data_IF_297952994136
#
_entry.id   IF_297952994136
#
_cell.length_a   1.000
_cell.length_b   1.000
_cell.length_c   1.000
_cell.angle_alpha   90.00
_cell.angle_beta   90.00
_cell.angle_gamma   90.00
#
_symmetry.space_group_name_H-M   'P 1'
#
loop_
_entity.id
_entity.type
_entity.pdbx_description
1 polymer ?
#
# COMPACT_ATOMS: atom_id res chain seq x y z
N UNK A 1 -3.56 6.50 -36.70
CA UNK A 1 -4.60 5.51 -36.42
C UNK A 1 -4.10 4.20 -35.42
N UNK A 2 -3.98 4.82 -33.90
CA UNK A 2 -3.80 4.17 -33.55
C UNK A 2 -4.70 2.85 -33.30
N UNK A 3 -4.61 1.91 -33.49
CA UNK A 3 -5.49 0.24 -33.09
C UNK A 3 -5.52 0.17 -31.49
N UNK A 4 -7.09 0.51 -31.23
CA UNK A 4 -7.26 0.49 -30.42
C UNK A 4 -6.52 -0.88 -29.07
N UNK A 5 -5.25 -0.49 -28.07
CA UNK A 5 -4.88 -1.71 -27.29
C UNK A 5 -6.41 -2.73 -27.35
N UNK A 6 -5.84 -4.00 -27.38
CA UNK A 6 -7.35 -5.23 -27.49
C UNK A 6 -7.79 -4.75 -25.87
N UNK A 7 -8.55 -4.98 -25.27
CA UNK A 7 -9.46 -4.60 -23.78
C UNK A 7 -8.93 -6.29 -22.88
N UNK A 8 -8.24 -6.42 -22.38
CA UNK A 8 -7.58 -7.28 -21.68
C UNK A 8 -7.80 -7.08 -19.81
N UNK A 9 -8.69 -7.73 -19.09
CA UNK A 9 -8.87 -7.82 -17.66
C UNK A 9 -8.06 -8.64 -17.33
N UNK A 10 -6.88 -9.49 -18.09
CA UNK A 10 -5.66 -9.74 -17.57
C UNK A 10 -4.86 -9.66 -15.94
N UNK A 11 -4.45 -9.49 -14.98
CA UNK A 11 -4.38 -9.04 -13.86
C UNK A 11 -3.20 -9.41 -13.82
N UNK A 12 -2.54 -10.37 -14.47
CA UNK A 12 -0.37 -10.40 -14.65
C UNK A 12 -0.07 -9.69 -15.79
N UNK A 13 -1.04 -8.81 -16.61
CA UNK A 13 -0.72 -7.84 -17.39
C UNK A 13 0.09 -6.76 -16.84
N UNK A 14 -0.69 -6.27 -15.48
CA UNK A 14 -0.50 -5.18 -14.83
C UNK A 14 1.31 -4.78 -14.38
N UNK A 15 1.97 -4.23 -14.97
CA UNK A 15 3.17 -4.00 -15.05
C UNK A 15 3.32 -2.87 -13.79
N UNK A 16 3.87 -3.25 -12.32
CA UNK A 16 4.38 -2.36 -11.59
C UNK A 16 5.55 -1.79 -10.90
N UNK A 17 6.60 -1.99 -11.76
CA UNK A 17 7.93 -2.00 -11.35
C UNK A 17 8.81 -2.04 -12.81
N UNK A 18 9.71 -0.97 -12.82
CA UNK A 18 10.71 -1.08 -14.03
C UNK A 18 11.08 -2.12 -14.27
N UNK A 19 11.77 -3.04 -15.19
CA UNK A 19 12.50 -4.02 -15.68
C UNK A 19 13.28 -4.48 -14.28
N UNK A 20 13.99 -5.40 -13.29
CA UNK A 20 14.89 -5.36 -13.07
C UNK A 20 15.96 -6.22 -13.65
N UNK A 21 17.15 -6.08 -13.51
CA UNK A 21 18.73 -6.76 -13.34
C UNK A 21 18.96 -7.31 -12.29
N UNK A 22 19.66 -8.86 -12.37
CA UNK A 22 20.40 -9.18 -11.35
C UNK A 22 21.68 -8.83 -11.48
N UNK A 23 22.06 -8.28 -10.45
CA UNK A 23 23.92 -8.15 -9.94
C UNK A 23 24.23 -8.74 -9.19
N UNK A 24 25.32 -9.57 -9.22
CA UNK A 24 26.43 -10.05 -8.39
C UNK A 24 26.76 -9.03 -7.81
N UNK A 25 26.60 -10.02 -5.93
CA UNK A 25 27.18 -9.68 -4.89
C UNK A 25 28.52 -8.87 -4.80
N UNK A 26 29.62 -9.77 -5.47
CA UNK A 26 30.60 -9.00 -5.88
C UNK A 26 31.19 -8.06 -7.08
N UNK A 27 29.88 -7.70 -7.59
CA UNK A 27 30.16 -6.66 -8.94
C UNK A 27 29.07 -5.39 -8.32
N UNK A 28 29.18 -5.29 -6.83
CA UNK A 28 28.75 -3.99 -6.46
C UNK A 28 29.92 -3.04 -5.91
N UNK A 29 29.77 -2.25 -6.85
CA UNK A 29 30.98 -1.05 -6.48
C UNK A 29 30.53 -0.11 -6.29
N UNK A 30 30.98 0.72 -5.22
CA UNK A 30 30.59 2.41 -4.68
C UNK A 30 31.58 3.40 -5.82
N UNK A 31 30.72 3.99 -5.98
CA UNK A 31 31.49 5.49 -6.86
C UNK A 31 32.94 5.68 -6.60
N UNK A 32 33.59 5.71 -7.19
CA UNK A 32 34.65 6.19 -6.86
C UNK A 32 35.00 7.94 -6.62
N UNK A 33 35.57 7.52 -5.46
CA UNK A 33 35.47 8.83 -4.53
C UNK A 33 34.11 9.45 -4.00
N UNK A 34 32.92 8.86 -3.76
CA UNK A 34 32.19 9.26 -2.87
C UNK A 34 32.21 8.30 -1.67
N UNK A 35 31.78 9.20 -0.50
CA UNK A 35 31.55 9.30 0.71
C UNK A 35 30.65 8.04 0.93
N UNK A 36 30.92 6.64 2.01
CA UNK A 36 30.27 5.72 1.94
C UNK A 36 29.90 5.71 3.55
N UNK A 37 28.65 5.36 3.42
CA UNK A 37 27.97 5.09 4.58
C UNK A 37 27.95 3.41 5.56
N UNK A 38 29.23 3.60 6.11
CA UNK A 38 29.61 2.04 6.51
C UNK A 38 28.64 1.61 7.50
N UNK A 39 27.59 2.66 8.06
CA UNK A 39 26.40 1.73 8.87
C UNK A 39 25.50 1.32 8.27
N UNK A 40 25.09 1.90 6.96
CA UNK A 40 23.97 1.46 6.26
C UNK A 40 24.57 0.32 5.20
N UNK A 41 25.59 0.60 4.98
CA UNK A 41 26.45 -0.73 4.00
C UNK A 41 26.45 -1.80 5.21
N UNK A 42 26.39 -1.87 6.16
CA UNK A 42 27.27 -3.12 6.93
C UNK A 42 25.37 -3.49 7.64
N UNK A 43 24.49 -2.73 7.26
CA UNK A 43 22.91 -3.03 7.80
C UNK A 43 22.26 -3.72 6.36
N UNK A 44 22.77 -3.13 5.81
CA UNK A 44 22.19 -3.67 3.88
C UNK A 44 22.98 -4.77 3.99
N UNK A 45 24.08 -5.42 3.92
CA UNK A 45 24.93 -6.12 4.03
C UNK A 45 24.56 -7.76 4.78
N UNK A 46 23.79 -6.90 5.93
CA UNK A 46 23.19 -8.03 6.65
C UNK A 46 22.17 -8.89 6.29
N UNK A 47 21.36 -7.86 5.93
CA UNK A 47 19.69 -7.86 5.08
C UNK A 47 20.66 -8.62 3.81
N UNK A 48 20.80 -8.38 3.14
CA UNK A 48 21.35 -9.47 1.34
C UNK A 48 21.87 -10.91 2.44
N UNK A 49 22.53 -10.78 3.43
CA UNK A 49 22.64 -12.16 3.75
C UNK A 49 21.75 -12.84 4.73
N UNK A 50 20.67 -12.50 4.35
CA UNK A 50 19.38 -13.20 5.70
C UNK A 50 19.72 -12.96 7.20
N UNK A 51 20.66 -12.45 7.71
CA UNK A 51 20.86 -12.20 8.91
C UNK A 51 19.95 -10.70 9.54
N UNK A 52 19.27 -9.50 8.52
CA UNK A 52 18.34 -8.78 9.29
C UNK A 52 17.01 -8.70 8.61
N UNK A 53 16.45 -8.36 9.44
CA UNK A 53 14.91 -8.00 8.38
C UNK A 53 14.91 -6.73 7.92
N UNK A 54 14.37 -6.18 6.84
CA UNK A 54 14.21 -5.41 6.60
C UNK A 54 12.86 -4.59 6.86
N UNK A 55 11.98 -2.98 6.88
CA UNK A 55 10.89 -3.45 6.76
C UNK A 55 10.10 -2.34 6.12
N UNK A 56 9.50 -2.53 4.70
CA UNK A 56 8.13 -1.75 3.73
C UNK A 56 7.46 -1.19 4.84
N UNK A 57 7.10 0.21 4.76
CA UNK A 57 6.22 0.99 5.39
C UNK A 57 6.19 2.13 4.82
N UNK A 58 5.59 3.45 5.47
CA UNK A 58 5.42 4.60 5.19
C UNK A 58 5.69 5.46 5.99
N UNK A 59 6.50 6.26 5.44
CA UNK A 59 6.67 7.57 6.59
C UNK A 59 6.99 9.20 6.01
N UNK A 60 6.45 10.23 6.93
CA UNK A 60 6.54 11.10 6.91
C UNK A 60 8.56 11.73 6.49
N UNK A 61 8.11 12.25 5.41
CA UNK A 61 9.52 13.46 5.28
C UNK A 61 9.83 14.46 6.15
N UNK A 62 9.02 14.91 6.87
CA UNK A 62 9.29 15.75 8.15
C UNK A 62 10.24 14.88 9.05
N UNK A 63 10.12 13.35 8.90
CA UNK A 63 10.93 12.83 10.23
C UNK A 63 12.81 11.97 9.37
N UNK A 64 13.07 12.14 8.08
CA UNK A 64 13.82 11.73 7.17
C UNK A 64 14.62 12.82 6.95
N UNK A 65 15.90 13.14 7.21
CA UNK A 65 17.16 13.65 6.97
C UNK A 65 17.76 12.93 5.34
N UNK A 66 17.74 13.52 4.40
CA UNK A 66 18.66 13.49 3.29
C UNK A 66 20.07 13.07 3.57
N UNK A 67 20.68 11.96 3.22
CA UNK A 67 22.14 12.17 3.52
C UNK A 67 22.37 10.96 5.00
N UNK A 68 23.51 11.40 5.38
CA UNK A 68 23.84 10.23 6.39
C UNK A 68 24.79 11.31 7.41
N UNK A 69 25.27 10.62 8.76
CA UNK A 69 25.97 11.05 9.43
C UNK A 69 27.27 9.93 10.20
N UNK A 70 28.30 10.70 9.67
CA UNK A 70 29.65 10.20 9.73
C UNK A 70 30.13 10.06 11.05
N UNK A 71 30.17 9.35 11.90
CA UNK A 71 31.35 9.38 13.15
C UNK A 71 32.37 10.59 12.85
N UNK A 72 32.84 11.38 13.60
CA UNK A 72 34.09 12.37 13.53
C UNK A 72 34.53 12.32 15.18
N UNK A 73 35.89 12.79 15.28
CA UNK A 73 36.32 13.03 17.01
C UNK A 73 36.13 14.57 16.80
N UNK A 74 35.55 15.42 17.71
CA UNK A 74 34.21 14.83 18.68
C UNK A 74 33.08 15.33 17.97
N UNK A 75 32.19 13.72 17.57
CA UNK A 75 30.71 14.35 17.00
C UNK A 75 30.61 13.43 16.17
N UNK A 76 29.98 13.94 14.91
CA UNK A 76 29.19 13.70 13.93
C UNK A 76 29.48 14.36 12.94
N UNK A 77 29.63 13.98 11.54
CA UNK A 77 29.84 15.08 10.13
C UNK A 77 28.98 14.89 9.51
N UNK A 78 27.79 15.73 9.16
CA UNK A 78 26.84 15.24 8.05
C UNK A 78 27.41 15.22 6.68
N UNK A 79 26.40 14.23 6.21
CA UNK A 79 27.19 14.42 4.92
C UNK A 79 25.65 13.58 3.72
N UNK A 80 25.77 14.41 3.05
CA UNK A 80 24.99 14.76 1.77
C UNK A 80 25.14 14.43 0.19
N UNK A 81 24.91 13.94 -0.62
CA UNK A 81 25.05 13.55 -1.96
C UNK A 81 24.71 14.74 -2.69
N UNK A 82 25.37 15.59 -3.24
CA UNK A 82 25.06 16.43 -4.11
C UNK A 82 24.53 16.06 -5.54
N UNK A 83 23.05 16.17 -5.70
CA UNK A 83 22.39 15.40 -6.57
C UNK A 83 22.09 16.66 -7.30
N UNK A 84 21.77 16.42 -8.89
CA UNK A 84 21.95 17.29 -9.80
C UNK A 84 20.19 17.84 -10.21
N UNK A 85 19.81 18.70 -10.63
CA UNK A 85 18.19 19.21 -11.03
C UNK A 85 17.79 18.27 -11.79
N UNK A 86 18.54 17.62 -12.34
CA UNK A 86 18.49 16.47 -13.80
C UNK A 86 18.01 15.23 -13.19
N UNK A 87 18.59 14.75 -12.32
CA UNK A 87 18.53 13.68 -11.72
C UNK A 87 16.68 14.14 -10.52
N UNK A 88 16.73 14.56 -10.46
CA UNK A 88 15.45 15.62 -9.35
C UNK A 88 13.90 14.88 -10.48
N UNK A 89 14.81 15.87 -11.40
CA UNK A 89 13.46 16.09 -12.39
C UNK A 89 13.31 14.79 -13.34
N UNK A 90 14.03 13.80 -13.28
CA UNK A 90 13.98 12.61 -13.91
C UNK A 90 13.38 11.25 -12.63
N UNK A 91 13.85 11.53 -11.85
CA UNK A 91 12.87 10.80 -10.40
C UNK A 91 11.12 11.46 -10.46
N UNK A 92 10.88 12.55 -10.29
CA UNK A 92 9.71 13.35 -10.84
C UNK A 92 9.11 12.57 -11.44
N UNK A 93 9.61 12.61 -12.51
CA UNK A 93 9.12 11.91 -13.89
C UNK A 93 8.55 10.27 -13.91
N UNK A 94 9.72 9.64 -13.47
CA UNK A 94 9.29 8.39 -13.07
C UNK A 94 8.39 7.84 -11.95
N UNK A 95 7.87 8.50 -10.83
CA UNK A 95 6.68 8.97 -9.59
C UNK A 95 5.71 9.52 -10.26
N UNK A 96 5.25 10.47 -11.28
CA UNK A 96 4.09 10.99 -12.09
C UNK A 96 3.53 9.64 -13.29
N UNK A 97 4.93 8.84 -14.10
CA UNK A 97 4.66 8.00 -14.75
C UNK A 97 3.91 6.27 -13.73
N UNK A 98 4.01 6.70 -12.51
CA UNK A 98 3.40 5.50 -11.17
C UNK A 98 4.92 4.67 -10.96
N UNK A 99 5.72 4.75 -10.89
CA UNK A 99 7.01 4.42 -10.10
C UNK A 99 7.14 4.84 -8.98
N UNK A 100 6.94 3.74 -7.71
CA UNK A 100 7.38 4.35 -6.35
C UNK A 100 8.35 3.70 -5.56
N UNK A 101 9.56 4.10 -5.87
CA UNK A 101 10.86 3.73 -5.64
C UNK A 101 10.85 4.64 -3.87
N UNK A 102 11.55 3.22 -3.12
CA UNK A 102 11.16 3.32 -1.83
C UNK A 102 12.57 4.33 -1.17
N UNK A 103 12.47 5.16 -0.21
CA UNK A 103 13.54 5.50 0.35
C UNK A 103 14.00 4.28 1.42
N UNK A 104 15.45 4.06 0.94
CA UNK A 104 16.12 3.15 2.20
C UNK A 104 16.54 4.44 3.57
N UNK A 105 16.05 3.89 4.42
CA UNK A 105 16.54 4.68 5.97
C UNK A 105 16.94 3.78 7.17
N UNK A 106 17.82 4.21 7.76
CA UNK A 106 17.88 3.56 9.32
C UNK A 106 17.61 4.78 10.76
N UNK A 107 17.63 4.70 11.82
CA UNK A 107 17.64 5.53 12.94
C UNK A 107 18.51 6.30 12.66
N UNK A 108 18.35 7.32 13.08
CA UNK A 108 19.31 8.67 13.19
C UNK A 108 20.35 8.02 14.18
N UNK A 109 21.73 7.84 13.98
CA UNK A 109 22.67 7.92 15.33
C UNK A 109 23.12 9.08 15.66
N UNK A 110 22.61 10.75 15.44
CA UNK A 110 23.28 11.80 15.52
C UNK A 110 22.10 11.82 16.61
N UNK A 111 22.36 12.15 17.84
CA UNK A 111 20.54 12.15 18.31
C UNK A 111 20.49 13.81 18.82
N UNK A 112 21.15 14.74 18.44
CA UNK A 112 21.91 16.05 18.74
C UNK A 112 20.26 16.66 17.19
N UNK A 113 20.77 16.00 16.07
CA UNK A 113 19.56 16.50 14.82
C UNK A 113 18.59 16.08 14.67
N UNK A 114 17.02 17.26 14.63
CA UNK A 114 15.47 16.67 14.95
C UNK A 114 14.86 15.81 14.06
N UNK A 115 15.56 15.12 13.45
CA UNK A 115 15.19 13.66 12.47
C UNK A 115 15.55 12.97 12.95
N UNK A 116 14.28 11.56 13.04
CA UNK A 116 14.24 10.40 13.58
C UNK A 116 15.23 9.44 12.55
N UNK A 117 15.14 9.75 11.40
CA UNK A 117 15.80 8.82 10.65
C UNK A 117 16.51 9.22 9.71
N UNK A 118 17.78 8.79 8.89
CA UNK A 118 18.74 9.35 8.18
C UNK A 118 18.64 8.34 6.77
N UNK A 119 18.58 9.37 5.25
CA UNK A 119 18.32 8.66 3.92
C UNK A 119 19.76 8.82 3.05
N UNK A 120 20.91 8.00 2.92
CA UNK A 120 21.88 7.84 2.44
C UNK A 120 22.14 7.90 1.25
N UNK A 121 20.92 7.11 0.59
CA UNK A 121 21.41 6.56 -1.06
C UNK A 121 20.20 7.58 -1.63
N UNK A 122 19.21 7.59 -1.34
CA UNK A 122 18.11 7.87 -1.97
C UNK A 122 17.53 9.37 -2.35
N UNK A 123 18.90 10.13 -2.38
CA UNK A 123 18.50 11.93 -2.20
C UNK A 123 18.00 12.19 -3.43
N UNK A 124 18.04 11.88 -4.53
CA UNK A 124 17.44 12.03 -5.34
C UNK A 124 15.39 12.28 -5.43
N UNK A 125 15.79 10.65 -5.04
CA UNK A 125 14.09 10.13 -5.00
C UNK A 125 13.44 11.04 -3.53
N UNK A 126 14.15 11.46 -2.68
CA UNK A 126 13.87 12.19 -1.58
C UNK A 126 12.78 13.59 -1.87
N UNK A 127 14.67 14.31 -2.64
CA UNK A 127 14.09 15.78 -3.33
C UNK A 127 12.69 15.51 -4.14
N UNK A 128 12.82 14.60 -4.82
CA UNK A 128 11.71 14.37 -6.34
C UNK A 128 10.12 14.34 -5.21
N UNK A 129 10.12 13.36 -4.21
CA UNK A 129 8.66 13.49 -3.14
C UNK A 129 8.57 14.47 -2.81
N UNK A 130 9.91 15.44 -2.45
CA UNK A 130 9.38 16.82 -1.73
C UNK A 130 8.92 17.79 -2.71
N UNK A 131 9.80 18.06 -3.48
CA UNK A 131 9.12 18.90 -4.86
C UNK A 131 8.22 18.67 -5.20
N UNK A 132 7.50 17.24 -5.49
CA UNK A 132 5.74 16.74 -5.86
C UNK A 132 4.89 17.45 -4.79
N UNK A 133 5.48 17.59 -3.90
CA UNK A 133 4.45 17.89 -2.27
C UNK A 133 4.08 16.25 -1.63
N UNK A 134 4.47 15.16 -1.87
CA UNK A 134 4.26 13.83 -1.42
C UNK A 134 4.77 13.88 -0.05
N UNK A 135 3.98 13.59 0.90
CA UNK A 135 4.86 13.68 2.87
C UNK A 135 5.05 12.84 2.86
N UNK A 136 4.77 11.14 2.17
CA UNK A 136 4.68 9.94 3.16
C UNK A 136 4.82 9.14 2.41
N UNK A 137 6.10 8.90 1.47
CA UNK A 137 6.43 8.08 0.30
C UNK A 137 6.69 6.81 1.21
N UNK A 138 7.01 5.72 0.16
CA UNK A 138 6.80 4.36 0.29
C UNK A 138 8.44 4.67 0.89
N UNK A 139 9.20 3.60 1.48
CA UNK A 139 10.32 2.98 2.43
C UNK A 139 10.72 2.18 2.86
N UNK A 140 11.91 1.97 2.76
CA UNK A 140 12.37 0.59 3.37
C UNK A 140 13.53 1.21 4.73
N UNK A 141 12.74 0.34 6.02
CA UNK A 141 13.65 0.94 7.10
C UNK A 141 14.21 -0.28 7.40
N UNK A 142 15.60 -0.11 7.89
CA UNK A 142 16.85 -0.93 7.68
C UNK A 142 17.04 -0.92 9.34
N UNK A 143 16.36 -1.83 9.85
CA UNK A 143 16.62 -1.62 11.87
C UNK A 143 15.23 -2.47 12.55
N UNK A 144 15.57 -2.23 13.72
CA UNK A 144 14.11 -2.51 14.40
C UNK A 144 13.14 -1.17 14.53
N UNK A 145 12.10 -1.75 14.26
CA UNK A 145 10.80 -0.79 13.93
C UNK A 145 10.11 -0.37 15.77
N UNK A 146 11.14 0.84 16.44
CA UNK A 146 10.50 1.29 17.15
C UNK A 146 9.94 1.86 17.74
N UNK A 147 9.30 3.06 16.22
CA UNK A 147 8.38 3.97 16.40
C UNK A 147 7.76 4.23 14.97
N UNK A 148 6.98 3.21 14.64
CA UNK A 148 6.03 3.40 12.85
C UNK A 148 5.30 4.28 12.61
N UNK A 149 4.82 5.64 12.06
CA UNK A 149 3.60 5.45 12.05
C UNK A 149 2.61 5.03 11.16
N UNK A 150 2.78 4.28 10.11
CA UNK A 150 2.03 2.98 9.72
C UNK A 150 2.54 1.77 10.04
N UNK A 151 1.57 0.72 9.61
CA UNK A 151 2.44 -0.27 9.57
C UNK A 151 3.33 -1.17 9.16
N UNK A 152 4.18 -1.78 8.97
CA UNK A 152 4.80 -2.37 8.49
C UNK A 152 5.09 -3.55 7.90
N UNK A 153 5.85 -4.44 6.79
CA UNK A 153 5.81 -5.45 6.26
C UNK A 153 7.35 -5.62 6.11
N UNK A 154 7.73 -7.11 7.23
CA UNK A 154 8.65 -7.54 7.29
C UNK A 154 9.34 -8.00 5.99
N UNK A 155 10.49 -7.85 5.71
CA UNK A 155 11.07 -8.76 4.31
C UNK A 155 12.56 -9.49 4.68
N UNK A 156 12.75 -10.52 4.21
CA UNK A 156 14.03 -11.09 4.79
C UNK A 156 14.30 -11.97 3.56
N UNK A 157 15.66 -12.28 3.24
CA UNK A 157 16.01 -13.29 2.55
C UNK A 157 16.04 -14.67 2.91
N UNK A 158 15.81 -15.11 1.66
CA UNK A 158 15.95 -16.71 2.45
C UNK A 158 16.88 -17.54 1.62
N UNK A 159 17.23 -18.85 1.76
CA UNK A 159 17.58 -19.68 0.90
C UNK A 159 17.49 -20.21 -0.33
N UNK A 160 18.00 -20.57 -1.36
CA UNK A 160 17.16 -21.10 -2.36
C UNK A 160 18.44 -21.88 -3.31
N UNK A 161 17.79 -23.15 -4.61
CA UNK A 161 18.72 -23.24 -4.85
C UNK A 161 18.84 -22.86 -6.48
N UNK A 162 17.73 -21.98 -7.23
CA UNK A 162 17.74 -21.44 -8.29
C UNK A 162 18.57 -19.82 -8.04
N UNK A 163 19.05 -19.28 -6.32
CA UNK A 163 19.82 -18.10 -6.36
C UNK A 163 20.80 -18.36 -5.29
N UNK A 164 21.61 -17.61 -4.51
CA UNK A 164 22.16 -18.36 -3.15
C UNK A 164 20.97 -17.66 -2.22
N UNK A 165 19.95 -16.41 -2.41
CA UNK A 165 19.17 -15.74 -1.33
C UNK A 165 18.00 -15.58 -2.41
N UNK A 166 16.79 -15.26 -1.68
CA UNK A 166 16.12 -14.66 -2.38
C UNK A 166 14.65 -13.96 -1.11
N UNK A 167 14.48 -13.10 -1.72
CA UNK A 167 13.63 -11.78 -0.98
C UNK A 167 12.14 -12.71 -0.68
N UNK A 168 11.55 -12.57 0.45
CA UNK A 168 10.64 -13.24 0.52
C UNK A 168 9.54 -12.09 2.24
N UNK A 169 8.41 -11.99 2.14
CA UNK A 169 7.70 -11.82 3.22
C UNK A 169 7.96 -12.63 4.73
N UNK A 170 8.45 -12.24 5.66
CA UNK A 170 8.61 -12.47 7.14
C UNK A 170 8.12 -12.27 8.35
N UNK A 171 6.89 -11.44 8.11
CA UNK A 171 5.78 -10.85 9.26
C UNK A 171 5.22 -9.38 8.70
N UNK A 172 4.49 -9.04 10.26
CA UNK A 172 4.03 -7.55 9.92
C UNK A 172 4.87 -7.30 11.26
N UNK A 173 4.42 -5.79 11.40
CA UNK A 173 4.49 -4.77 12.96
C UNK A 173 3.20 -3.73 12.04
N UNK A 174 2.11 -4.40 13.41
CA UNK A 174 0.95 -3.68 12.89
C UNK A 174 0.99 -2.00 14.33
N UNK A 175 0.05 -1.19 13.74
CA UNK A 175 0.01 -0.42 14.20
C UNK A 175 -1.58 0.28 14.08
N UNK A 176 -1.92 0.62 15.13
CA UNK A 176 -3.25 1.02 15.56
C UNK A 176 -3.22 2.76 15.71
N UNK A 177 -3.95 2.97 14.82
CA UNK A 177 -4.20 4.71 15.36
C UNK A 177 -5.40 4.82 15.83
N UNK A 178 -5.50 6.05 17.11
CA UNK A 178 -6.51 6.97 17.54
C UNK A 178 -7.03 7.56 16.84
N UNK A 179 -6.51 8.24 15.98
CA UNK A 179 -7.43 9.13 15.01
C UNK A 179 -7.33 8.90 13.68
N UNK A 180 -8.36 8.96 13.05
CA UNK A 180 -8.43 7.93 11.20
C UNK A 180 -9.43 9.53 10.52
N UNK A 181 -8.82 9.52 9.48
CA UNK A 181 -9.39 10.54 8.46
C UNK A 181 -10.77 10.59 8.39
N UNK A 182 -11.46 11.43 8.48
CA UNK A 182 -13.35 11.45 7.96
C UNK A 182 -13.56 12.59 7.09
N UNK A 183 -14.36 12.56 6.14
CA UNK A 183 -14.67 13.37 4.65
C UNK A 183 -15.87 14.35 5.71
N UNK A 184 -16.37 13.31 6.42
CA UNK A 184 -17.59 14.27 7.12
C UNK A 184 -17.34 14.92 8.17
N UNK A 185 -16.24 14.78 8.66
CA UNK A 185 -15.97 15.45 10.19
C UNK A 185 -17.04 15.14 11.42
N UNK A 186 -16.74 15.98 12.15
CA UNK A 186 -17.61 15.34 13.72
C UNK A 186 -18.97 15.85 13.15
N UNK A 187 -19.57 16.75 12.29
CA UNK A 187 -20.78 17.45 12.29
C UNK A 187 -21.54 17.11 10.89
N UNK A 188 -21.93 15.58 10.75
CA UNK A 188 -22.30 14.49 10.39
C UNK A 188 -24.03 15.89 9.40
N UNK A 189 -23.84 15.86 8.32
CA UNK A 189 -25.03 16.07 7.53
C UNK A 189 -25.91 14.85 7.75
N UNK A 190 -27.20 15.08 7.06
CA UNK A 190 -28.37 14.12 6.45
C UNK A 190 -27.66 13.08 5.59
N UNK A 191 -28.20 11.92 5.84
CA UNK A 191 -27.53 10.93 5.08
C UNK A 191 -27.71 10.91 3.61
N UNK A 192 -28.18 11.36 2.93
CA UNK A 192 -28.25 11.75 1.66
C UNK A 192 -27.40 12.74 1.25
N UNK A 193 -26.85 13.98 1.74
CA UNK A 193 -25.97 14.99 1.83
C UNK A 193 -24.76 14.38 2.02
N UNK A 194 -24.43 13.51 3.29
CA UNK A 194 -23.26 12.76 3.47
C UNK A 194 -22.97 11.57 2.28
N UNK A 195 -24.00 11.24 1.40
CA UNK A 195 -23.54 9.99 0.51
C UNK A 195 -23.08 10.74 -1.06
N UNK A 196 -23.31 12.25 -0.78
CA UNK A 196 -23.25 13.12 -1.92
C UNK A 196 -22.06 13.66 -2.08
N UNK A 197 -21.45 14.59 -0.71
CA UNK A 197 -20.20 14.97 -0.24
C UNK A 197 -19.31 13.15 0.21
N UNK A 198 -19.57 12.86 -0.01
CA UNK A 198 -17.94 10.90 -0.14
C UNK A 198 -18.49 11.11 -2.00
N UNK A 199 -19.32 10.80 -2.69
CA UNK A 199 -18.92 10.50 -3.83
C UNK A 199 -18.11 11.85 -4.61
N UNK A 200 -18.54 12.86 -4.13
CA UNK A 200 -17.90 14.09 -4.72
C UNK A 200 -16.37 14.42 -4.41
N UNK A 201 -16.10 13.87 -3.27
CA UNK A 201 -14.67 13.72 -3.02
C UNK A 201 -13.92 12.63 -3.65
N UNK A 202 -14.40 11.27 -3.90
CA UNK A 202 -13.75 10.23 -4.84
C UNK A 202 -13.64 11.07 -5.93
N UNK A 203 -14.95 11.77 -6.80
CA UNK A 203 -14.67 12.42 -7.67
C UNK A 203 -13.32 12.99 -8.02
N UNK A 204 -13.72 14.05 -7.12
CA UNK A 204 -12.73 15.20 -7.08
C UNK A 204 -10.97 14.68 -6.90
N UNK A 205 -11.00 13.55 -5.90
CA UNK A 205 -9.96 12.78 -5.94
C UNK A 205 -9.40 12.12 -7.20
N UNK A 206 -10.58 11.57 -7.74
CA UNK A 206 -10.42 10.58 -9.49
C UNK A 206 -9.38 11.61 -10.24
N UNK A 207 -9.79 12.76 -10.14
CA UNK A 207 -9.33 14.05 -11.23
C UNK A 207 -8.34 14.48 -10.91
N UNK A 208 -7.97 14.59 -9.77
CA UNK A 208 -6.84 14.87 -9.27
C UNK A 208 -5.30 13.88 -9.76
N UNK A 209 -5.81 12.59 -9.68
CA UNK A 209 -4.85 10.90 -10.12
C UNK A 209 -4.82 11.30 -11.59
N UNK A 210 -5.84 11.53 -12.21
CA UNK A 210 -5.55 11.62 -13.63
C UNK A 210 -4.61 13.16 -13.93
N UNK A 211 -4.53 14.01 -13.60
CA UNK A 211 -4.26 15.33 -13.57
C UNK A 211 -2.77 15.27 -13.11
N UNK A 212 -2.00 14.46 -12.30
CA UNK A 212 -0.64 14.39 -11.61
C UNK A 212 -0.28 12.91 -13.17
N UNK A 213 -0.72 12.27 -13.02
CA UNK A 213 -0.67 10.81 -13.70
C UNK A 213 0.04 11.81 -15.28
N UNK A 214 1.26 11.01 -15.79
CA UNK A 214 1.96 11.48 -16.92
C UNK A 214 1.95 9.73 -17.27
N UNK A 215 1.27 10.06 -18.44
CA UNK A 215 2.01 8.95 -19.72
C UNK A 215 3.09 9.17 -20.15
N UNK A 216 4.47 7.49 -20.27
CA UNK A 216 5.21 7.25 -21.00
C UNK A 216 5.50 6.26 -21.97
N UNK A 217 6.78 6.01 -22.18
CA UNK A 217 7.09 4.92 -23.23
C UNK A 217 6.73 3.52 -22.36
N UNK A 218 7.18 3.43 -21.25
CA UNK A 218 6.84 2.38 -20.23
C UNK A 218 5.42 2.88 -19.50
N UNK A 219 4.36 1.56 -19.47
CA UNK A 219 3.23 1.79 -18.69
C UNK A 219 3.60 1.24 -17.33
N UNK A 220 3.69 1.99 -16.39
CA UNK A 220 3.67 1.63 -14.68
C UNK A 220 1.83 2.08 -14.48
N UNK A 221 1.47 0.60 -13.94
CA UNK A 221 0.07 0.80 -13.57
C UNK A 221 -0.14 1.04 -12.16
N UNK A 222 0.29 1.92 -11.68
CA UNK A 222 0.16 2.12 -10.26
C UNK A 222 -1.12 3.13 -9.90
N UNK A 223 -0.93 4.41 -11.05
CA UNK A 223 -2.18 5.16 -10.89
C UNK A 223 -2.96 4.66 -11.71
N UNK A 224 -2.93 3.99 -12.22
CA UNK A 224 -4.16 2.77 -12.63
C UNK A 224 -5.20 2.42 -11.77
N UNK A 225 -3.86 1.63 -10.73
CA UNK A 225 -4.60 0.89 -9.48
C UNK A 225 -5.32 2.34 -8.49
N UNK A 226 -4.44 3.09 -8.02
CA UNK A 226 -5.58 4.30 -7.43
C UNK A 226 -6.81 4.56 -8.05
N UNK A 227 -6.77 4.72 -9.38
CA UNK A 227 -7.95 5.17 -10.27
C UNK A 227 -8.91 4.32 -10.05
N UNK A 228 -8.64 3.14 -10.29
CA UNK A 228 -9.33 2.16 -9.89
C UNK A 228 -10.05 1.31 -8.75
N UNK A 229 -9.31 1.75 -7.67
CA UNK A 229 -9.96 2.21 -6.15
C UNK A 229 -10.84 2.71 -6.08
N UNK A 230 -10.42 4.20 -6.89
CA UNK A 230 -11.29 5.13 -5.94
C UNK A 230 -12.71 4.62 -7.09
N UNK A 231 -12.77 4.23 -8.57
CA UNK A 231 -13.95 3.84 -9.23
C UNK A 231 -14.62 3.31 -8.58
N UNK A 232 -14.76 1.89 -8.07
CA UNK A 232 -15.15 0.73 -7.26
C UNK A 232 -15.44 1.69 -6.00
N UNK A 233 -14.45 2.30 -5.22
CA UNK A 233 -15.55 3.23 -3.92
C UNK A 233 -16.56 4.01 -4.48
N UNK A 234 -16.43 4.95 -5.56
CA UNK A 234 -17.61 5.39 -6.93
C UNK A 234 -18.76 4.70 -6.73
N UNK A 235 -18.48 3.79 -7.34
CA UNK A 235 -19.51 2.91 -7.99
C UNK A 235 -20.46 2.15 -6.72
N UNK A 236 -19.76 1.95 -5.58
CA UNK A 236 -20.33 0.93 -4.00
C UNK A 236 -20.86 2.29 -3.47
N UNK A 237 -20.52 3.50 -3.35
CA UNK A 237 -20.93 4.93 -3.31
C UNK A 237 -22.28 4.99 -3.58
N UNK A 238 -22.55 5.31 -4.78
CA UNK A 238 -23.48 5.25 -5.75
C UNK A 238 -24.30 3.78 -5.58
N UNK A 239 -24.46 2.76 -5.17
CA UNK A 239 -25.42 1.90 -4.80
C UNK A 239 -25.82 2.09 -3.47
N UNK A 240 -24.92 2.23 -2.65
CA UNK A 240 -25.51 2.53 -0.95
C UNK A 240 -26.43 3.81 -1.14
N UNK A 241 -25.93 4.80 -2.54
CA UNK A 241 -27.13 6.11 -2.38
C UNK A 241 -28.56 5.56 -2.67
N UNK A 242 -28.39 4.81 -3.47
CA UNK A 242 -29.20 4.09 -4.66
C UNK A 242 -30.52 3.42 -3.66
N UNK A 243 -29.97 2.43 -2.94
CA UNK A 243 -30.41 1.61 -2.22
C UNK A 243 -31.17 2.11 -1.10
N UNK A 244 -30.83 3.74 -0.24
CA UNK A 244 -31.11 4.02 1.27
C UNK A 244 -32.02 4.79 0.27
N UNK A 245 -31.97 5.38 -0.83
CA UNK A 245 -32.73 6.70 -1.30
C UNK A 245 -34.58 5.85 -1.65
N UNK A 246 -34.27 4.52 -1.58
CA UNK A 246 -35.26 3.54 -1.83
C UNK A 246 -36.17 2.92 -0.27
N UNK A 247 -35.28 3.09 0.77
CA UNK A 247 -35.51 2.84 1.90
C UNK A 247 -34.99 1.62 2.64
N UNK A 248 -34.07 1.10 1.39
CA UNK A 248 -33.26 -0.31 1.35
C UNK A 248 -32.21 0.03 2.16
N UNK A 249 -32.32 0.03 3.85
CA UNK A 249 -30.97 0.42 3.99
C UNK A 249 -30.43 -0.92 4.74
N UNK A 250 -31.11 -1.90 5.03
CA UNK A 250 -30.49 -3.08 5.34
C UNK A 250 -29.10 -3.68 4.23
N UNK A 251 -29.55 -3.58 3.30
CA UNK A 251 -29.31 -3.74 1.95
C UNK A 251 -27.94 -2.54 1.53
N UNK A 252 -27.95 -1.36 1.36
CA UNK A 252 -27.22 -0.86 1.39
C UNK A 252 -25.99 -1.07 2.13
N UNK A 253 -25.85 -1.15 3.79
CA UNK A 253 -25.31 -1.92 4.91
C UNK A 253 -24.75 -3.04 3.72
N UNK A 254 -25.35 -4.16 3.80
CA UNK A 254 -24.46 -4.86 2.89
C UNK A 254 -23.15 -4.69 1.77
N UNK A 255 -23.38 -3.18 1.21
CA UNK A 255 -22.40 -3.03 0.47
C UNK A 255 -21.54 -2.18 0.95
N UNK A 256 -21.04 -2.05 2.59
CA UNK A 256 -20.23 -1.72 3.56
C UNK A 256 -19.04 -2.63 3.76
N UNK A 257 -19.21 -3.67 3.28
CA UNK A 257 -18.36 -5.04 2.99
C UNK A 257 -17.46 -4.73 2.09
N UNK A 258 -18.11 -4.29 1.00
CA UNK A 258 -17.10 -4.41 -0.45
C UNK A 258 -16.56 -2.92 -0.07
N UNK A 259 -16.82 -1.70 0.26
CA UNK A 259 -15.83 -1.00 0.91
C UNK A 259 -15.00 -1.07 2.28
N UNK A 260 -14.93 -1.86 2.82
CA UNK A 260 -13.97 -2.33 3.77
C UNK A 260 -12.65 -3.27 2.95
N UNK A 261 -13.35 -4.10 2.59
CA UNK A 261 -12.58 -4.97 1.93
C UNK A 261 -11.40 -4.38 0.68
N UNK A 262 -11.72 -3.53 -0.12
CA UNK A 262 -10.96 -2.63 -0.65
C UNK A 262 -10.46 -1.80 -0.12
N UNK A 263 -10.73 -0.81 0.94
CA UNK A 263 -9.56 -0.46 1.47
C UNK A 263 -8.86 -1.28 2.58
N UNK A 264 -9.18 -2.55 3.09
CA UNK A 264 -7.94 -3.08 3.09
C UNK A 264 -6.83 -3.45 2.37
N UNK A 265 -7.61 -3.90 1.10
CA UNK A 265 -6.87 -4.70 -0.23
C UNK A 265 -5.73 -3.54 -0.54
N UNK A 266 -6.27 -2.38 -0.84
CA UNK A 266 -5.83 -0.75 -1.30
C UNK A 266 -4.46 -0.67 -0.33
N UNK A 267 -4.37 -1.02 1.33
CA UNK A 267 -4.05 -0.53 2.37
C UNK A 267 -2.56 -1.59 2.33
N UNK A 268 -2.69 -2.72 1.85
CA UNK A 268 -1.53 -3.54 1.62
C UNK A 268 -0.55 -3.30 0.34
N UNK A 269 -1.56 -2.89 -0.35
CA UNK A 269 -0.66 -2.55 -1.66
C UNK A 269 -0.18 -1.01 -1.56
N UNK A 270 -0.89 -0.23 -0.54
CA UNK A 270 0.01 0.93 -0.64
C UNK A 270 0.92 1.00 0.05
N UNK A 271 0.73 0.58 1.45
CA UNK A 271 2.06 -0.19 2.49
C UNK A 271 3.27 -0.09 1.54
N UNK A 272 3.40 -0.73 0.54
CA UNK A 272 4.40 -1.88 -0.39
C UNK A 272 4.17 -2.09 -2.05
N UNK A 273 4.46 -0.91 -2.77
CA UNK A 273 3.52 -1.28 -3.84
C UNK A 273 4.48 -1.56 -4.86
N UNK A 274 5.60 -2.10 -4.24
CA UNK A 274 6.16 -2.80 -5.56
C UNK A 274 7.08 -4.55 -4.80
N UNK A 275 6.88 -4.27 -3.61
CA UNK A 275 6.58 -5.63 -2.65
C UNK A 275 5.72 -6.79 -3.26
N UNK A 276 4.42 -6.14 -2.88
CA UNK A 276 3.33 -6.61 -2.71
C UNK A 276 2.17 -7.16 -3.79
N UNK A 277 2.61 -6.10 -5.44
CA UNK A 277 1.63 -6.26 -6.22
C UNK A 277 1.68 -8.00 -6.74
N UNK A 278 2.64 -8.25 -6.61
CA UNK A 278 2.99 -9.68 -7.33
C UNK A 278 2.07 -10.67 -6.33
N UNK A 279 1.68 -10.43 -5.64
CA UNK A 279 1.49 -11.46 -4.77
C UNK A 279 -0.46 -11.21 -4.66
N UNK A 280 -0.92 -10.31 -4.81
CA UNK A 280 -2.16 -9.15 -5.39
C UNK A 280 -2.75 -10.07 -6.64
N UNK A 281 -1.57 -9.78 -7.55
CA UNK A 281 -1.88 -10.43 -9.46
C UNK A 281 -2.07 -12.12 -8.72
N UNK A 282 -0.80 -12.64 -8.14
CA UNK A 282 -1.22 -14.29 -8.00
C UNK A 282 -2.47 -14.86 -7.61
N UNK A 283 -2.92 -13.94 -6.08
CA UNK A 283 -4.07 -14.17 -5.74
C UNK A 283 -5.64 -14.13 -6.26
N UNK A 284 -5.20 -13.03 -7.67
CA UNK A 284 -6.56 -12.64 -8.32
C UNK A 284 -6.94 -14.16 -9.36
N UNK A 285 -5.83 -14.99 -9.35
CA UNK A 285 -5.75 -15.71 -10.70
C UNK A 285 -5.43 -17.56 -10.07
N UNK A 286 -5.68 -17.12 -8.56
CA UNK A 286 -5.33 -18.60 -7.95
C UNK A 286 -5.42 -18.76 -6.65
N UNK A 287 -6.51 -19.77 -6.10
CA UNK A 287 -6.71 -19.72 -4.98
C UNK A 287 -5.30 -20.38 -3.81
N UNK A 288 -5.87 -20.42 -2.53
CA UNK A 288 -4.59 -20.74 -1.76
C UNK A 288 -4.30 -22.28 -1.67
N UNK A 289 -5.29 -23.07 -2.10
CA UNK A 289 -5.17 -24.23 -2.06
C UNK A 289 -4.28 -25.19 -3.37
N UNK A 290 -4.65 -23.85 -4.81
CA UNK A 290 -3.60 -23.99 -5.50
C UNK A 290 -1.92 -23.96 -5.34
N UNK A 291 -2.24 -22.54 -4.48
CA UNK A 291 -0.53 -21.94 -4.08
C UNK A 291 -0.10 -22.55 -2.93
N UNK A 292 -0.59 -23.39 -2.27
CA UNK A 292 -0.19 -24.26 -1.19
C UNK A 292 0.35 -25.58 -1.76
N UNK A 293 -0.28 -26.32 -2.72
CA UNK A 293 0.26 -26.99 -3.98
C UNK A 293 1.63 -26.94 -4.73
N UNK A 294 1.62 -25.39 -5.07
CA UNK A 294 2.89 -25.05 -5.81
C UNK A 294 3.67 -25.20 -4.72
N UNK A 295 3.06 -24.51 -3.47
CA UNK A 295 4.19 -24.10 -2.38
C UNK A 295 5.58 -25.91 -2.18
N UNK A 296 4.39 -26.66 -1.43
CA UNK A 296 4.84 -27.98 -1.82
C UNK A 296 5.02 -28.54 -2.35
N UNK A 297 5.01 -28.75 -4.13
CA UNK A 297 6.27 -29.15 -5.03
C UNK A 297 7.14 -28.12 -4.77
N UNK A 298 7.48 -27.10 -4.33
CA UNK A 298 8.74 -26.16 -4.63
C UNK A 298 9.31 -26.62 -3.68
N UNK A 299 8.93 -26.96 -2.23
CA UNK A 299 9.54 -27.66 -1.35
C UNK A 299 10.18 -28.76 -1.35
N UNK A 300 9.36 -29.72 -2.33
CA UNK A 300 10.01 -30.89 -2.69
C UNK A 300 10.91 -30.82 -3.18
N UNK A 301 11.49 -29.97 -4.84
CA UNK A 301 11.97 -29.33 -5.58
C UNK A 301 13.33 -28.88 -4.93
N UNK A 302 13.33 -27.94 -4.23
CA UNK A 302 14.74 -27.31 -2.89
C UNK A 302 15.40 -28.67 -2.30
N UNK A 303 14.42 -29.08 -1.88
CA UNK A 303 15.58 -30.18 -1.03
C UNK A 303 15.63 -31.27 -1.79
N UNK A 304 15.31 -31.68 -3.05
CA UNK A 304 16.07 -32.39 -3.61
C UNK A 304 17.31 -31.71 -4.33
N UNK A 305 17.28 -31.34 -4.79
CA UNK A 305 18.11 -30.03 -4.95
C UNK A 305 19.58 -29.75 -4.02
N UNK A 306 19.35 -30.34 -3.15
CA UNK A 306 20.33 -29.96 -1.73
C UNK A 306 19.98 -29.43 -1.14
N UNK A 307 19.05 -28.22 -0.87
CA UNK A 307 18.81 -27.27 0.14
C UNK A 307 18.47 -28.22 0.90
N UNK A 308 18.66 -27.76 2.57
CA UNK A 308 17.97 -28.50 3.73
C UNK A 308 16.35 -28.42 4.09
N UNK A 309 16.34 -29.10 4.61
CA UNK A 309 14.84 -29.53 4.90
C UNK A 309 13.95 -27.87 5.01
N UNK A 310 14.98 -27.97 6.70
CA UNK A 310 14.49 -26.81 7.61
C UNK A 310 14.96 -25.35 6.66
N UNK A 311 15.58 -24.85 5.86
CA UNK A 311 15.48 -23.71 4.91
C UNK A 311 14.60 -23.45 4.10
N UNK A 312 14.20 -24.75 3.31
CA UNK A 312 13.36 -24.95 2.37
C UNK A 312 11.66 -24.92 2.87
N UNK A 313 12.17 -25.44 4.32
CA UNK A 313 10.60 -24.91 4.52
C UNK A 313 10.12 -23.62 5.34
N UNK A 314 11.19 -23.24 5.50
CA UNK A 314 11.25 -21.48 5.87
C UNK A 314 10.89 -20.64 4.92
N UNK A 315 11.71 -21.35 3.64
CA UNK A 315 11.09 -20.92 2.19
C UNK A 315 9.53 -20.70 1.82
N UNK A 316 9.13 -22.12 2.30
CA UNK A 316 7.71 -22.53 1.89
C UNK A 316 6.73 -21.47 3.06
N UNK A 317 6.90 -21.58 3.91
CA UNK A 317 6.26 -20.79 5.07
C UNK A 317 6.27 -18.99 4.44
N UNK A 318 7.18 -18.41 3.90
CA UNK A 318 7.44 -17.17 3.86
C UNK A 318 6.69 -16.90 2.74
N UNK A 319 6.66 -18.07 1.79
CA UNK A 319 5.74 -17.78 0.36
C UNK A 319 4.24 -18.29 0.57
N UNK A 320 3.87 -18.57 1.55
CA UNK A 320 2.69 -18.76 2.52
C UNK A 320 2.17 -17.34 2.77
N UNK A 321 3.13 -17.13 3.60
CA UNK A 321 2.56 -16.13 4.35
C UNK A 321 2.45 -14.39 3.80
N UNK A 322 2.95 -14.67 2.80
CA UNK A 322 3.13 -13.34 1.50
C UNK A 322 1.97 -13.39 0.85
N UNK A 323 1.20 -14.93 0.14
CA UNK A 323 0.12 -15.00 -0.08
C UNK A 323 -1.17 -14.58 0.73
N UNK A 324 -0.77 -15.18 1.91
CA UNK A 324 -2.14 -15.07 2.92
C UNK A 324 -2.49 -13.38 3.25
N UNK A 325 -1.41 -12.55 3.21
CA UNK A 325 -1.57 -11.38 3.73
C UNK A 325 -2.40 -10.67 2.38
N UNK A 326 -2.50 -11.15 1.50
CA UNK A 326 -3.23 -9.93 0.54
C UNK A 326 -4.35 -11.04 0.34
N UNK A 327 -4.43 -12.42 0.39
CA UNK A 327 -6.38 -13.15 -0.03
C UNK A 327 -6.74 -13.43 1.26
N UNK A 328 -6.46 -13.28 2.56
CA UNK A 328 -7.06 -13.16 3.83
C UNK A 328 -7.59 -12.08 4.40
N UNK A 329 -8.69 -11.61 4.46
CA UNK A 329 -9.17 -10.43 5.38
C UNK A 329 -8.66 -10.23 6.54
N UNK A 330 -8.41 -11.31 7.45
CA UNK A 330 -8.29 -11.10 8.55
C UNK A 330 -6.73 -10.69 8.84
N UNK A 331 -5.91 -10.82 7.62
CA UNK A 331 -4.51 -10.73 7.72
C UNK A 331 -4.17 -9.37 7.70
N UNK A 332 -4.77 -9.07 6.49
CA UNK A 332 -5.23 -7.52 6.03
C UNK A 332 -5.62 -6.59 7.26
N UNK A 333 -6.82 -6.75 7.65
CA UNK A 333 -6.91 -6.44 8.54
C UNK A 333 -5.67 -5.90 10.33
N UNK A 334 -5.54 -7.38 10.49
CA UNK A 334 -4.53 -7.33 11.35
C UNK A 334 -3.30 -5.74 10.77
N UNK A 335 -2.96 -5.46 9.67
CA UNK A 335 -2.02 -4.84 8.89
C UNK A 335 -2.67 -3.24 9.35
N UNK A 336 -4.42 -3.39 8.75
CA UNK A 336 -4.88 -2.16 8.59
C UNK A 336 -4.85 -1.28 9.99
N UNK A 337 -5.02 0.30 9.86
CA UNK A 337 -4.59 1.17 11.30
C UNK A 337 -5.84 0.89 12.32
N UNK A 338 -7.56 0.21 11.39
CA UNK A 338 -7.96 0.32 12.87
C UNK A 338 -7.70 -1.20 13.69
N UNK A 339 -6.95 -1.80 13.33
CA UNK A 339 -6.89 -3.49 14.07
C UNK A 339 -7.99 -4.90 13.56
N UNK A 340 -7.68 -5.55 13.95
CA UNK A 340 -8.29 -6.68 14.06
C UNK A 340 -9.49 -6.50 14.87
N UNK A 341 -9.73 -5.81 16.13
CA UNK A 341 -11.02 -5.75 16.88
C UNK A 341 -11.84 -5.03 15.98
N UNK A 342 -11.45 -3.60 15.44
CA UNK A 342 -12.62 -3.15 14.38
C UNK A 342 -13.41 -4.42 13.64
N UNK A 343 -12.14 -4.89 12.84
CA UNK A 343 -12.54 -5.91 11.75
C UNK A 343 -13.80 -6.64 12.39
N UNK A 344 -13.53 -7.41 13.60
CA UNK A 344 -14.37 -8.57 14.02
C UNK A 344 -15.59 -7.70 14.24
N UNK A 345 -16.14 -6.86 14.95
CA UNK A 345 -17.03 -5.69 15.18
C UNK A 345 -17.97 -5.45 13.61
N UNK A 346 -17.43 -5.08 12.85
CA UNK A 346 -17.69 -4.88 11.76
C UNK A 346 -18.08 -5.84 11.11
N UNK A 347 -17.28 -7.45 11.20
CA UNK A 347 -17.86 -8.37 10.68
C UNK A 347 -19.09 -9.12 11.21
N UNK A 348 -18.93 -8.81 12.64
CA UNK A 348 -20.01 -9.32 13.69
C UNK A 348 -21.63 -7.88 12.91
N UNK A 349 -21.59 -7.12 13.09
CA UNK A 349 -22.52 -5.98 12.38
C UNK A 349 -22.86 -6.74 11.18
N UNK A 350 -22.10 -7.34 10.01
CA UNK A 350 -22.53 -7.39 8.42
C UNK A 350 -23.22 -8.59 8.73
N UNK A 351 -22.32 -9.60 9.44
CA UNK A 351 -23.04 -11.09 9.37
C UNK A 351 -24.35 -11.08 10.10
N UNK A 352 -24.63 -10.31 11.21
CA UNK A 352 -26.40 -9.80 11.58
C UNK A 352 -27.03 -9.50 10.48
N UNK A 353 -26.37 -8.83 9.39
CA UNK A 353 -27.70 -8.47 8.46
C UNK A 353 -27.82 -9.14 7.37
N UNK A 354 -26.75 -9.65 6.88
CA UNK A 354 -26.62 -10.18 4.98
C UNK A 354 -27.10 -11.65 5.46
N UNK A 355 -26.69 -12.38 7.10
CA UNK A 355 -27.16 -13.75 7.23
C UNK A 355 -28.73 -13.80 7.69
N UNK A 356 -29.83 -14.27 7.10
CA UNK A 356 -30.74 -14.76 6.99
C UNK A 356 -31.16 -16.08 8.50
N UNK A 357 -30.51 -15.61 9.55
CA UNK A 357 -30.32 -16.42 10.60
C UNK A 357 -31.47 -16.43 11.63
N UNK A 358 -31.92 -16.93 13.05
CA UNK A 358 -33.25 -16.66 13.79
C UNK A 358 -33.15 -15.57 14.26
N UNK A 359 -32.13 -14.55 13.98
CA UNK A 359 -31.92 -13.34 14.84
C UNK A 359 -33.02 -12.28 13.84
N UNK A 360 -32.48 -12.56 12.55
CA UNK A 360 -33.31 -11.87 10.94
C UNK A 360 -34.92 -12.14 11.30
N UNK A 361 -35.06 -13.07 11.70
CA UNK A 361 -36.59 -13.52 12.03
C UNK A 361 -37.55 -13.18 13.10
N UNK A 362 -36.58 -13.04 13.86
CA UNK A 362 -37.20 -12.49 15.63
C UNK A 362 -37.05 -10.74 15.50
N UNK A 363 -36.71 -10.06 14.69
CA UNK A 363 -36.49 -8.85 13.83
C UNK A 363 -37.50 -8.76 13.33
N UNK A 364 -37.85 -9.53 12.44
CA UNK A 364 -39.59 -9.55 11.34
C UNK A 364 -40.60 -9.70 11.69
N UNK A 365 -40.68 -10.16 13.50
CA UNK A 365 -41.76 -10.64 14.07
C UNK A 365 -42.58 -9.75 14.71
N UNK A 366 -42.11 -8.54 14.90
CA UNK A 366 -42.75 -7.08 14.80
C UNK A 366 -43.15 -6.61 13.63
N UNK A 367 -42.06 -6.46 12.74
CA UNK A 367 -42.61 -5.96 11.15
C UNK A 367 -44.01 -6.75 10.70
N UNK A 368 -43.77 -8.14 10.68
CA UNK A 368 -45.45 -8.94 10.26
C UNK A 368 -46.43 -8.86 11.40
N UNK A 369 -46.15 -8.80 12.66
CA UNK A 369 -46.81 -8.15 13.42
C UNK A 369 -47.86 -6.54 13.72
N UNK A 370 -46.92 -5.80 12.99
CA UNK A 370 -46.80 -4.73 13.35
C UNK A 370 -47.13 -3.49 12.66
N UNK A 371 -46.42 -3.93 11.02
CA UNK A 371 -45.76 -3.19 9.70
C UNK A 371 -44.41 -2.26 10.18
N UNK A 372 -44.11 -2.12 11.24
CA UNK A 372 -43.48 -1.00 11.62
C UNK A 372 -41.83 -1.58 11.48
N UNK A 373 -41.11 -0.87 10.23
CA UNK A 373 -39.48 -1.27 10.06
C UNK A 373 -38.83 -0.18 10.48
N UNK A 374 -39.58 0.87 10.82
CA UNK A 374 -38.60 2.16 11.69
C UNK A 374 -37.32 2.31 12.26
N UNK A 375 -37.61 1.06 13.60
CA UNK A 375 -36.18 1.06 14.80
C UNK A 375 -35.07 0.69 14.15
N UNK A 376 -34.88 -0.08 13.08
CA UNK A 376 -34.15 -0.52 12.85
C UNK A 376 -33.38 0.05 11.07
N UNK A 377 -33.84 0.74 10.78
CA UNK A 377 -33.41 1.28 9.67
C UNK A 377 -32.61 2.30 9.75
N UNK A 378 -32.89 3.10 11.15
CA UNK A 378 -32.18 4.34 11.01
C UNK A 378 -30.94 3.95 11.70
N UNK A 379 -30.69 3.19 12.90
CA UNK A 379 -29.15 2.67 13.31
C UNK A 379 -28.71 1.94 12.00
N UNK A 380 -29.00 1.39 10.84
CA UNK A 380 -28.43 0.83 10.37
C UNK A 380 -28.03 1.91 9.07
N UNK A 381 -28.76 2.49 8.68
CA UNK A 381 -28.48 3.56 8.28
C UNK A 381 -27.10 4.31 8.82
N UNK A 382 -27.03 5.16 9.71
CA UNK A 382 -26.26 5.64 10.15
C UNK A 382 -25.19 5.18 10.59
N UNK A 383 -24.88 3.78 11.02
CA UNK A 383 -23.51 2.77 11.14
C UNK A 383 -23.21 2.78 9.68
N UNK A 384 -24.15 2.43 8.59
CA UNK A 384 -23.60 2.52 6.56
C UNK A 384 -22.88 3.55 6.38
N UNK A 385 -23.59 4.75 6.48
CA UNK A 385 -22.91 6.19 6.35
C UNK A 385 -21.51 6.07 7.42
N UNK A 386 -21.38 6.08 9.02
CA UNK A 386 -20.13 5.97 9.38
C UNK A 386 -19.24 5.25 8.78
N UNK A 387 -19.41 3.75 8.50
CA UNK A 387 -18.19 3.49 8.18
C UNK A 387 -18.03 3.46 6.43
N UNK A 388 -18.70 4.11 5.97
CA UNK A 388 -18.71 4.50 4.84
C UNK A 388 -17.94 5.39 4.55
N UNK A 389 -17.70 6.55 5.49
CA UNK A 389 -16.97 7.50 5.50
C UNK A 389 -15.91 7.11 5.70
N UNK A 390 -15.04 6.45 6.87
CA UNK A 390 -14.17 5.73 7.83
C UNK A 390 -13.43 5.34 6.10
N UNK A 391 -14.33 4.38 5.56
CA UNK A 391 -13.34 3.21 4.58
C UNK A 391 -13.19 4.70 3.72
N UNK A 392 -14.17 5.29 3.02
CA UNK A 392 -13.81 6.27 1.67
C UNK A 392 -12.99 7.41 2.14
N UNK A 393 -12.91 7.74 3.10
CA UNK A 393 -11.71 8.90 3.47
C UNK A 393 -10.27 7.90 4.08
N UNK A 394 -10.15 6.84 4.29
CA UNK A 394 -9.12 6.04 4.42
C UNK A 394 -8.12 6.13 2.82
N UNK A 395 -9.18 5.32 2.25
CA UNK A 395 -8.88 5.68 0.51
C UNK A 395 -8.30 6.56 0.50
N UNK A 396 -9.35 7.67 0.35
CA UNK A 396 -8.51 9.03 -0.67
C UNK A 396 -7.76 9.66 0.62
N UNK A 397 -7.42 9.69 1.56
CA UNK A 397 -6.45 10.21 2.46
C UNK A 397 -5.07 9.54 1.76
N UNK A 398 -4.89 8.35 1.29
CA UNK A 398 -3.66 7.42 0.87
C UNK A 398 -3.47 7.77 -0.52
N UNK A 399 -4.55 7.88 -1.34
CA UNK A 399 -4.26 8.48 -2.57
C UNK A 399 -3.85 9.96 -2.63
N UNK A 400 -4.07 10.71 -2.14
CA UNK A 400 -3.99 11.76 -1.96
C UNK A 400 -2.42 11.92 -0.90
N UNK A 401 -2.11 11.01 -0.46
CA UNK A 401 -0.20 10.79 0.18
C UNK A 401 0.35 10.57 -1.24
N UNK A 402 -0.14 9.83 -2.43
CA UNK A 402 0.72 9.19 -3.47
C UNK A 402 0.60 10.30 -4.44
N UNK A 403 -0.14 11.33 -4.22
CA UNK A 403 0.06 12.33 -5.29
C UNK A 403 0.02 14.05 -5.29
N UNK A 404 1.21 14.12 -5.98
CA UNK A 404 1.70 15.92 -6.13
C UNK A 404 0.78 16.83 -6.19
N UNK A 405 0.86 18.10 -6.37
CA UNK A 405 0.76 19.21 -7.01
C UNK A 405 1.15 19.30 -8.70
N UNK A 406 -0.46 18.93 -9.12
CA UNK A 406 0.59 18.99 -11.19
C UNK A 406 1.56 19.85 -11.31
N UNK A 407 2.41 19.40 -11.31
CA UNK A 407 3.10 21.04 -12.40
C UNK A 407 2.65 20.93 -13.42
N UNK A 408 2.63 21.94 -13.81
CA UNK A 408 1.91 23.03 -15.35
C UNK A 408 2.89 21.89 -16.40
N UNK A 409 2.26 21.25 -17.38
CA UNK A 409 3.26 20.50 -18.01
C UNK A 409 4.29 21.86 -18.73
N UNK A 410 5.23 21.33 -18.66
CA UNK A 410 6.45 21.64 -19.99
C UNK A 410 5.66 21.05 -20.97
N UNK A 411 5.25 22.06 -21.55
CA UNK A 411 4.46 21.64 -23.14
C UNK A 411 5.74 22.07 -24.15
N UNK A 412 7.01 21.76 -23.70
CA UNK A 412 7.93 22.04 -24.54
C UNK A 412 8.82 20.72 -25.29
N UNK A 413 8.77 19.34 -24.30
CA UNK A 413 9.02 18.53 -25.34
C UNK A 413 8.63 17.71 -25.96
N UNK A 414 7.05 17.70 -26.43
CA UNK A 414 6.40 17.36 -27.54
C UNK A 414 6.58 17.56 -29.65
N UNK A 415 7.49 18.35 -29.28
CA UNK A 415 8.13 19.25 -30.37
C UNK A 415 9.57 18.64 -30.87
N UNK A 416 9.66 17.58 -30.06
CA UNK A 416 11.41 17.18 -30.93
C UNK A 416 11.45 15.48 -31.26
N UNK A 417 10.37 15.08 -31.13
CA UNK A 417 10.18 13.40 -31.92
C UNK A 417 9.64 13.15 -33.10
N UNK A 418 9.45 14.52 -33.86
CA UNK A 418 9.55 14.98 -35.45
C UNK A 418 10.78 15.21 -36.12
N UNK A 419 11.59 14.18 -35.90
CA UNK A 419 12.63 14.69 -37.13
C UNK A 419 13.12 13.46 -37.52
#
# INVERSE_FOLDING_TARGET
MTLPLPLSANPLALIRGLPTKKIPLDQIVTKEGAVTDEIFLNKYLGYLKGKVTIYATRMPLSRIRPGFWRPSNPGFEYICDNVTDDDVRFMEDLIRLGDRSALHVYPNPNKADPFDFVCPDDVASYRAYESLGIRTPPVILIGKPESLDESGIGIRQYKCTYNPLTSHMDGIVSVTHKMVPSILGTNRPDHASALARLIETVQTTKEKVKNFHRGGVTTLHYHHTLYSVLLRAQETLEAIKLLSGHGLHLNAASLVRTLYELALTFYVDWIAPTQMYRYLQISAVMSEKEWEKYCDETYHEQVKAGLSAYDAKRLKDAKMFGFRLVSVVAEKARLFPLGLEHHKDLYSFLSDITHHDFSMTARYTNTLEHGDESVFNEDAASTTIYCADLFTAAIVARVLDDIGEPKAHDTTRAALSDG
#
